data_IF_372368494675
#
_entry.id   IF_372368494675
#
_cell.length_a   1.000
_cell.length_b   1.000
_cell.length_c   1.000
_cell.angle_alpha   90.00
_cell.angle_beta   90.00
_cell.angle_gamma   90.00
#
_symmetry.space_group_name_H-M   'P 1'
#
loop_
_entity.id
_entity.type
_entity.pdbx_description
1 polymer ?
#
# COMPACT_ATOMS: atom_id res chain seq x y z
N UNK A 1 -37.47 2.26 -16.43
CA UNK A 1 -36.95 0.49 -15.91
C UNK A 1 -34.93 1.21 -16.08
N UNK A 2 -34.67 1.38 -14.65
CA UNK A 2 -33.41 2.07 -14.40
C UNK A 2 -32.14 0.48 -13.93
N UNK A 3 -31.59 0.16 -15.01
CA UNK A 3 -31.03 -1.32 -14.59
C UNK A 3 -30.14 -0.49 -13.63
N UNK A 4 -29.48 -1.72 -12.77
CA UNK A 4 -28.80 -1.27 -11.89
C UNK A 4 -27.05 -1.38 -12.24
N UNK A 5 -26.42 -0.44 -12.67
CA UNK A 5 -25.12 -0.68 -12.74
C UNK A 5 -24.62 -1.30 -11.80
N UNK A 6 -23.95 -1.98 -12.62
CA UNK A 6 -22.96 -3.33 -12.01
C UNK A 6 -21.75 -2.88 -11.34
N UNK A 7 -21.00 -2.06 -10.62
CA UNK A 7 -19.74 -1.81 -10.44
C UNK A 7 -18.57 -2.95 -10.33
N UNK A 8 -17.90 -3.19 -11.44
CA UNK A 8 -16.82 -4.38 -11.63
C UNK A 8 -15.79 -4.05 -10.42
N UNK A 9 -15.73 -4.82 -9.74
CA UNK A 9 -14.37 -4.92 -8.58
C UNK A 9 -13.05 -5.16 -9.45
N UNK A 10 -12.38 -4.32 -9.65
CA UNK A 10 -11.32 -4.43 -10.05
C UNK A 10 -10.04 -4.72 -8.97
N UNK A 11 -9.31 -5.79 -9.41
CA UNK A 11 -7.93 -6.12 -8.61
C UNK A 11 -6.73 -6.13 -9.48
N UNK A 12 -5.68 -5.32 -8.77
CA UNK A 12 -4.32 -5.17 -9.57
C UNK A 12 -3.56 -5.30 -9.08
N UNK A 13 -2.39 -6.20 -9.53
CA UNK A 13 -1.31 -6.88 -8.68
C UNK A 13 -0.04 -6.07 -9.34
N UNK A 14 0.59 -5.82 -8.29
CA UNK A 14 1.93 -5.02 -8.48
C UNK A 14 3.31 -6.39 -8.03
N UNK A 15 3.98 -6.30 -9.45
CA UNK A 15 4.95 -7.11 -9.09
C UNK A 15 6.48 -6.27 -9.78
N UNK A 16 7.56 -7.38 -8.88
CA UNK A 16 9.15 -7.36 -9.79
C UNK A 16 10.14 -7.38 -8.35
N UNK A 17 11.32 -7.23 -8.68
CA UNK A 17 12.36 -7.56 -7.82
C UNK A 17 12.48 -7.12 -6.62
N UNK A 18 13.59 -7.89 -5.67
CA UNK A 18 13.01 -6.78 -4.07
C UNK A 18 13.73 -5.09 -4.55
N UNK A 19 13.46 -4.20 -3.76
CA UNK A 19 14.09 -2.81 -3.87
C UNK A 19 13.37 -2.30 -5.44
N UNK A 20 12.66 -2.82 -6.01
CA UNK A 20 12.70 -2.42 -7.03
C UNK A 20 11.01 -1.14 -7.10
N UNK A 21 10.65 -0.41 -5.74
CA UNK A 21 10.07 0.31 -5.88
C UNK A 21 8.38 -0.19 -5.84
N UNK A 22 7.92 -1.36 -5.47
CA UNK A 22 7.08 -1.80 -6.15
C UNK A 22 5.80 -1.44 -5.09
N UNK A 23 6.12 -0.86 -3.66
CA UNK A 23 5.48 -0.37 -2.26
C UNK A 23 5.32 0.88 -2.90
N UNK A 24 6.06 1.61 -3.47
CA UNK A 24 5.77 2.96 -3.25
C UNK A 24 4.99 3.52 -4.67
N UNK A 25 5.33 2.64 -5.64
CA UNK A 25 4.20 2.45 -7.00
C UNK A 25 3.04 2.35 -6.54
N UNK A 26 2.60 1.15 -5.39
CA UNK A 26 1.47 0.96 -5.14
C UNK A 26 0.57 1.90 -4.00
N UNK A 27 1.82 2.46 -3.42
CA UNK A 27 1.03 3.63 -2.61
C UNK A 27 0.79 4.84 -3.17
N UNK A 28 1.20 5.71 -4.36
CA UNK A 28 1.32 6.38 -4.96
C UNK A 28 -0.47 6.29 -5.85
N UNK A 29 -0.42 5.04 -6.11
CA UNK A 29 -1.44 4.61 -6.85
C UNK A 29 -2.79 4.51 -5.93
N UNK A 30 -2.60 4.62 -4.78
CA UNK A 30 -3.96 4.05 -3.75
C UNK A 30 -4.00 6.13 -3.33
N UNK A 31 -3.17 7.21 -2.85
CA UNK A 31 -3.22 7.99 -2.97
C UNK A 31 -3.97 8.44 -4.63
N UNK A 32 -3.28 8.43 -5.36
CA UNK A 32 -4.26 9.30 -6.44
C UNK A 32 -5.55 8.51 -6.49
N UNK A 33 -6.24 7.58 -6.00
CA UNK A 33 -7.50 6.88 -6.04
C UNK A 33 -8.81 7.82 -5.40
N UNK A 34 -8.57 8.77 -4.36
CA UNK A 34 -9.32 9.67 -3.77
C UNK A 34 -10.37 9.00 -2.72
N UNK A 35 -9.44 6.96 -2.77
CA UNK A 35 -10.61 6.57 -1.47
C UNK A 35 -10.07 6.53 0.08
N UNK A 36 -10.67 6.12 0.47
CA UNK A 36 -10.39 5.54 1.64
C UNK A 36 -9.40 4.62 1.58
N UNK A 37 -8.13 4.30 2.17
CA UNK A 37 -6.92 3.48 2.18
C UNK A 37 -7.14 2.32 3.73
N UNK A 38 -6.74 1.44 3.15
CA UNK A 38 -6.31 0.41 4.16
C UNK A 38 -4.95 -0.69 4.01
N UNK A 39 -4.34 -0.06 4.70
CA UNK A 39 -2.56 -0.93 4.36
C UNK A 39 -2.55 -1.79 5.02
N UNK A 40 -2.44 -2.99 4.67
CA UNK A 40 -1.98 -3.81 5.24
C UNK A 40 -0.37 -4.80 5.60
N UNK A 41 0.04 -3.92 6.36
CA UNK A 41 1.64 -4.55 6.37
C UNK A 41 2.16 -5.74 6.75
N UNK A 42 2.37 -7.05 5.75
CA UNK A 42 2.54 -7.92 6.42
C UNK A 42 3.60 -8.78 7.01
N UNK A 43 4.75 -8.04 6.90
CA UNK A 43 5.87 -8.50 7.35
C UNK A 43 5.96 -8.28 8.89
N UNK A 44 7.01 -9.35 9.60
CA UNK A 44 7.44 -9.13 10.95
C UNK A 44 8.24 -8.68 11.02
N UNK A 45 8.64 -7.87 12.12
CA UNK A 45 9.57 -6.95 12.66
C UNK A 45 10.24 -7.51 13.78
N UNK A 46 11.54 -7.73 13.29
CA UNK A 46 12.74 -8.21 13.84
C UNK A 46 13.89 -6.64 14.22
N UNK A 47 13.72 -6.74 15.33
CA UNK A 47 14.06 -5.68 16.41
C UNK A 47 15.77 -5.45 16.10
N UNK A 48 16.25 -6.51 15.92
CA UNK A 48 17.73 -6.45 14.99
C UNK A 48 18.48 -6.18 14.02
N UNK A 49 17.71 -6.29 13.08
CA UNK A 49 17.72 -5.84 11.74
C UNK A 49 17.42 -4.02 11.78
N UNK A 50 18.55 -3.22 11.87
CA UNK A 50 18.47 -1.99 11.64
C UNK A 50 18.19 -1.65 10.85
N UNK A 51 18.64 -2.09 9.79
CA UNK A 51 18.27 -1.96 7.72
C UNK A 51 16.78 -2.26 7.74
N UNK A 52 16.20 -2.90 8.46
CA UNK A 52 14.91 -3.43 8.17
C UNK A 52 13.98 -2.47 8.98
N UNK A 53 14.50 -2.14 10.18
CA UNK A 53 13.88 -0.84 10.93
C UNK A 53 13.74 0.03 9.75
N UNK A 54 14.78 0.55 9.87
CA UNK A 54 14.99 1.82 8.89
C UNK A 54 13.66 1.81 7.60
N UNK A 55 14.18 0.18 6.99
CA UNK A 55 12.68 0.41 5.80
C UNK A 55 11.46 0.45 6.64
N UNK A 56 11.05 -0.38 7.51
CA UNK A 56 9.72 0.12 7.83
C UNK A 56 9.30 1.71 8.38
N UNK A 57 10.04 2.21 8.74
CA UNK A 57 10.07 3.69 9.25
C UNK A 57 9.91 4.68 8.00
N UNK A 58 10.39 4.21 6.97
CA UNK A 58 10.74 4.69 5.44
C UNK A 58 9.09 4.54 4.91
N UNK A 59 8.71 3.55 5.22
CA UNK A 59 7.68 2.85 4.52
C UNK A 59 6.25 3.45 5.46
N UNK A 60 6.30 3.35 7.01
CA UNK A 60 5.40 4.30 7.60
C UNK A 60 5.11 5.41 7.39
N UNK A 61 6.72 5.91 6.96
CA UNK A 61 6.62 7.92 6.80
C UNK A 61 5.83 8.52 5.59
N UNK A 62 5.84 7.43 4.32
CA UNK A 62 5.31 7.55 3.11
C UNK A 62 3.63 7.40 3.78
N UNK A 63 2.95 6.88 4.03
CA UNK A 63 1.91 6.51 4.42
C UNK A 63 0.66 8.15 4.76
N UNK A 64 -0.03 8.78 4.35
CA UNK A 64 -1.01 9.73 4.80
C UNK A 64 -1.43 9.29 6.25
N UNK A 65 -1.74 10.07 7.22
CA UNK A 65 -1.67 9.61 8.58
C UNK A 65 -3.22 9.80 8.78
N UNK A 66 -4.41 9.48 7.50
CA UNK A 66 -5.85 9.43 7.59
C UNK A 66 -5.93 7.71 7.43
N UNK A 67 -4.85 7.63 6.52
CA UNK A 67 -4.64 5.72 6.10
C UNK A 67 -4.87 4.43 7.70
N UNK A 68 -6.23 4.04 7.83
CA UNK A 68 -5.72 2.68 8.51
C UNK A 68 -5.20 1.59 8.24
N UNK A 69 -3.78 1.24 8.86
CA UNK A 69 -2.45 0.64 9.06
C UNK A 69 -2.81 -0.51 9.79
#
# INVERSE_FOLDING_TARGET
MISPQTTSKKIILVTGPARSGKSEWAENLAMSSHKQVIYIATSQVDGQDIEWQTRIEQHQNRRPPDWTT
#
